data_IF_132036108545
#
_entry.id   IF_132036108545
#
_cell.length_a   1.000
_cell.length_b   1.000
_cell.length_c   1.000
_cell.angle_alpha   90.00
_cell.angle_beta   90.00
_cell.angle_gamma   90.00
#
_symmetry.space_group_name_H-M   'P 1'
#
loop_
_entity.id
_entity.type
_entity.pdbx_description
1 polymer ?
#
# COMPACT_ATOMS: atom_id res chain seq x y z
N UNK A 1 -16.00 -4.78 23.68
CA UNK A 1 -16.23 -3.36 23.01
C UNK A 1 -15.50 -3.59 21.83
N UNK A 2 -15.48 -4.10 20.73
CA UNK A 2 -14.48 -3.86 19.37
C UNK A 2 -14.25 -2.54 18.86
N UNK A 3 -13.26 -2.25 19.45
CA UNK A 3 -13.35 -0.78 18.62
C UNK A 3 -12.97 -1.01 17.02
N UNK A 4 -14.02 -0.73 16.21
CA UNK A 4 -13.81 -0.67 15.17
C UNK A 4 -13.06 -0.23 14.49
N UNK A 5 -12.17 -1.00 13.47
CA UNK A 5 -11.09 -0.33 12.77
C UNK A 5 -11.75 1.10 11.95
N UNK A 6 -10.67 2.22 12.18
CA UNK A 6 -11.58 3.68 11.92
C UNK A 6 -11.39 3.69 10.36
N UNK A 7 -10.45 3.08 9.75
CA UNK A 7 -10.01 2.94 8.46
C UNK A 7 -10.79 1.99 7.74
N UNK A 8 -11.12 1.04 8.11
CA UNK A 8 -12.55 0.25 7.51
C UNK A 8 -13.73 0.57 7.54
N UNK A 9 -14.27 1.60 8.62
CA UNK A 9 -15.64 2.29 8.62
C UNK A 9 -15.65 3.13 7.75
N UNK A 10 -14.32 3.92 7.42
CA UNK A 10 -14.42 4.85 6.49
C UNK A 10 -14.52 4.37 5.09
N UNK A 11 -13.85 3.43 4.96
CA UNK A 11 -14.04 2.57 3.13
C UNK A 11 -15.52 1.96 3.32
N UNK A 12 -16.18 1.54 4.56
CA UNK A 12 -17.02 0.96 4.19
C UNK A 12 -18.27 2.05 3.80
N UNK A 13 -18.04 3.03 4.46
CA UNK A 13 -19.06 4.05 4.02
C UNK A 13 -18.95 4.44 2.42
N UNK A 14 -17.96 4.00 1.68
CA UNK A 14 -17.61 4.33 0.04
C UNK A 14 -18.18 3.48 -0.54
N UNK A 15 -19.34 3.25 -1.14
CA UNK A 15 -20.04 2.45 -1.86
C UNK A 15 -18.88 1.63 -2.73
N UNK A 16 -18.56 2.26 -3.63
CA UNK A 16 -17.38 1.57 -4.44
C UNK A 16 -16.34 0.71 -3.44
N UNK A 17 -15.84 0.99 -2.80
CA UNK A 17 -14.81 0.40 -1.84
C UNK A 17 -15.50 -0.63 -0.73
N UNK A 18 -16.66 -0.61 -0.05
CA UNK A 18 -17.03 -1.64 0.14
C UNK A 18 -17.33 -2.57 -0.67
N UNK A 19 -17.33 -2.72 -2.09
CA UNK A 19 -18.24 -3.68 -2.79
C UNK A 19 -16.74 -4.37 -2.89
N UNK A 20 -15.60 -3.92 -2.76
CA UNK A 20 -14.04 -4.87 -2.59
C UNK A 20 -13.50 -5.75 -1.44
N UNK A 21 -14.89 -5.48 -0.09
CA UNK A 21 -13.97 -5.92 0.53
C UNK A 21 -15.55 -6.99 0.95
N UNK A 22 -15.38 -7.95 1.48
CA UNK A 22 -15.89 -9.55 1.19
C UNK A 22 -15.93 -9.81 2.64
N UNK A 23 -16.79 -10.76 3.31
CA UNK A 23 -16.75 -11.99 4.96
C UNK A 23 -15.27 -12.15 4.82
N UNK A 24 -15.08 -12.99 3.48
CA UNK A 24 -13.48 -13.53 3.91
C UNK A 24 -11.88 -12.55 4.07
N UNK A 25 -12.49 -11.40 2.79
CA UNK A 25 -11.07 -10.29 3.21
C UNK A 25 -10.36 -10.24 4.46
N UNK A 26 -9.26 -10.59 4.40
CA UNK A 26 -8.40 -9.98 5.32
C UNK A 26 -8.02 -8.80 5.11
N UNK A 27 -8.19 -7.62 6.18
CA UNK A 27 -7.77 -6.36 6.41
C UNK A 27 -7.41 -6.03 7.45
N UNK A 28 -6.21 -4.99 7.67
CA UNK A 28 -5.94 -3.86 8.31
C UNK A 28 -5.09 -2.57 8.24
N UNK A 29 -5.34 -1.93 9.11
CA UNK A 29 -4.57 -0.60 9.10
C UNK A 29 -3.20 -0.78 9.18
N UNK A 30 -2.37 -0.45 7.75
CA UNK A 30 -0.86 -0.71 7.66
C UNK A 30 -0.32 -0.18 8.62
N UNK A 31 1.02 -1.24 8.94
CA UNK A 31 1.80 -0.64 10.54
C UNK A 31 2.62 0.26 9.88
N UNK A 32 2.55 1.11 8.96
CA UNK A 32 3.02 2.26 8.45
C UNK A 32 2.56 3.58 9.21
N UNK A 33 1.29 3.29 9.55
CA UNK A 33 0.65 4.41 10.37
C UNK A 33 0.39 3.97 11.51
N UNK A 34 1.38 3.31 12.42
CA UNK A 34 1.57 3.19 14.12
C UNK A 34 3.30 3.72 14.06
N UNK A 35 3.68 4.86 15.07
CA UNK A 35 4.84 5.59 14.98
C UNK A 35 5.45 4.46 16.23
N UNK A 36 6.76 4.45 15.59
CA UNK A 36 7.55 3.16 16.18
C UNK A 36 8.62 3.92 16.92
N UNK A 37 9.40 3.53 17.81
CA UNK A 37 10.70 3.89 18.82
C UNK A 37 11.61 4.21 18.11
N UNK A 38 11.46 3.40 16.75
CA UNK A 38 12.48 3.30 16.44
C UNK A 38 12.96 4.70 15.22
N UNK A 39 11.36 5.30 15.70
CA UNK A 39 11.67 6.62 14.08
C UNK A 39 11.17 6.09 12.78
N UNK A 40 11.57 4.60 12.61
CA UNK A 40 10.69 4.08 11.36
C UNK A 40 9.73 4.63 10.47
N UNK A 41 9.05 4.43 9.61
CA UNK A 41 7.85 4.99 9.19
C UNK A 41 7.31 6.25 9.29
N UNK A 42 8.30 7.28 9.98
CA UNK A 42 7.69 8.33 11.02
C UNK A 42 6.81 9.39 9.51
N UNK A 43 7.03 9.22 8.74
CA UNK A 43 6.45 9.92 7.58
C UNK A 43 5.39 9.47 7.40
N UNK A 44 4.93 8.03 6.75
CA UNK A 44 3.58 7.64 6.85
C UNK A 44 2.81 7.65 8.16
N UNK A 45 3.55 7.33 9.30
CA UNK A 45 2.59 7.06 10.64
C UNK A 45 2.51 8.70 11.27
N UNK A 46 2.97 9.89 10.91
CA UNK A 46 3.00 10.98 11.58
C UNK A 46 2.90 12.52 10.54
N UNK A 47 3.71 12.11 9.50
CA UNK A 47 3.79 13.54 8.74
C UNK A 47 2.54 13.22 8.12
N UNK A 48 2.37 12.52 7.29
CA UNK A 48 1.04 11.94 5.98
C UNK A 48 -0.12 11.74 6.87
N UNK A 49 -0.16 11.22 8.45
CA UNK A 49 -1.20 10.56 8.83
C UNK A 49 -1.69 12.01 9.44
N UNK A 50 -2.47 13.16 8.51
CA UNK A 50 -3.29 13.70 8.90
C UNK A 50 -4.19 13.53 7.55
N UNK A 51 -5.55 14.23 7.93
CA UNK A 51 -7.08 14.12 7.53
C UNK A 51 -6.64 15.15 5.81
N UNK A 52 -5.78 16.26 5.97
CA UNK A 52 -5.29 16.68 4.69
C UNK A 52 -4.22 15.97 4.32
N UNK A 53 -3.50 15.01 4.38
CA UNK A 53 -2.40 14.39 3.39
C UNK A 53 -3.51 12.72 3.23
N UNK A 54 -2.43 11.92 3.90
CA UNK A 54 -3.32 10.77 3.83
C UNK A 54 -4.33 10.69 5.12
N UNK A 55 -5.36 10.58 4.90
CA UNK A 55 -6.76 10.85 5.55
C UNK A 55 -6.88 9.50 6.22
N UNK A 56 -7.34 8.11 5.30
CA UNK A 56 -7.30 6.70 5.85
C UNK A 56 -6.70 6.03 4.56
N UNK A 57 -6.20 4.90 5.57
CA UNK A 57 -5.37 3.75 4.82
C UNK A 57 -5.50 2.28 5.18
N UNK A 58 -6.04 1.52 4.28
CA UNK A 58 -6.47 0.15 4.98
C UNK A 58 -5.67 -0.83 3.68
N UNK A 59 -4.84 -1.67 4.17
CA UNK A 59 -4.59 -2.85 3.01
C UNK A 59 -5.59 -3.84 3.54
N UNK A 60 -6.00 -4.50 2.36
CA UNK A 60 -6.72 -5.49 2.20
C UNK A 60 -6.52 -6.78 1.16
N UNK A 61 -6.84 -8.16 1.39
CA UNK A 61 -6.34 -9.05 1.13
C UNK A 61 -7.41 -10.32 1.03
N UNK A 62 -7.09 -11.29 0.39
CA UNK A 62 -7.38 -13.07 0.60
C UNK A 62 -6.37 -13.87 1.12
N UNK A 63 -6.53 -14.74 1.74
CA UNK A 63 -5.60 -15.84 2.49
C UNK A 63 -5.09 -16.54 1.45
N UNK A 64 -4.08 -16.91 1.86
CA UNK A 64 -3.08 -17.84 0.66
C UNK A 64 -4.30 -19.30 0.93
N UNK A 65 -4.18 -20.00 -0.88
CA UNK A 65 -5.31 -20.48 -0.53
C UNK A 65 -4.67 -21.97 0.33
N UNK A 66 -5.14 -22.80 0.86
CA UNK A 66 -4.68 -23.93 2.14
C UNK A 66 -3.18 -25.01 1.10
N UNK A 67 -3.77 -25.19 -0.10
CA UNK A 67 -3.02 -26.00 -0.45
C UNK A 67 -1.69 -25.33 -1.55
N UNK A 68 -1.71 -24.23 -1.34
CA UNK A 68 -0.89 -23.33 -2.43
C UNK A 68 0.18 -23.26 -1.60
N UNK A 69 1.63 -22.00 -1.83
CA UNK A 69 2.21 -21.87 -1.17
C UNK A 69 2.43 -20.63 -0.38
N UNK A 70 2.53 -19.83 0.57
CA UNK A 70 2.08 -18.87 1.37
C UNK A 70 1.89 -17.59 1.06
N UNK A 71 2.50 -17.50 -0.30
CA UNK A 71 2.26 -16.23 -1.05
C UNK A 71 1.32 -15.55 -0.96
N UNK A 72 0.96 -14.52 -0.71
CA UNK A 72 0.18 -13.55 -1.06
C UNK A 72 0.26 -12.59 -2.68
N UNK A 73 0.14 -13.10 -3.76
CA UNK A 73 0.73 -12.57 -5.16
C UNK A 73 0.08 -11.63 -4.96
N UNK A 74 -1.06 -10.96 -4.38
CA UNK A 74 -1.54 -9.48 -4.67
C UNK A 74 -2.21 -8.86 -3.59
N UNK A 75 -1.74 -7.37 -3.16
CA UNK A 75 -2.41 -7.02 -2.03
C UNK A 75 -2.92 -5.64 -2.30
N UNK A 76 -4.26 -5.58 -1.95
CA UNK A 76 -4.91 -4.41 -2.42
C UNK A 76 -4.72 -3.42 -1.26
N UNK A 77 -4.77 -1.89 -1.36
CA UNK A 77 -4.78 -1.16 -0.38
C UNK A 77 -5.49 0.06 -0.79
N UNK A 78 -6.80 0.12 0.10
CA UNK A 78 -7.40 1.53 -0.23
C UNK A 78 -6.93 3.04 0.73
N UNK A 79 -6.76 4.29 -0.02
CA UNK A 79 -5.95 5.12 0.60
C UNK A 79 -6.95 6.12 0.09
N UNK A 80 -7.16 7.24 1.06
CA UNK A 80 -8.14 8.36 1.07
C UNK A 80 -6.99 9.57 1.26
N UNK A 81 -7.12 10.44 0.25
CA UNK A 81 -5.74 11.55 -0.31
C UNK A 81 -6.39 13.13 0.11
N UNK A 82 -6.06 13.74 1.22
CA UNK A 82 -6.62 15.20 1.27
C UNK A 82 -5.74 16.23 0.02
N UNK A 83 -6.47 17.38 0.71
CA UNK A 83 -5.25 18.47 -0.18
C UNK A 83 -4.17 18.69 0.32
N UNK A 84 -3.09 18.95 1.32
CA UNK A 84 -2.55 19.26 1.79
C UNK A 84 -1.21 18.92 1.29
N UNK A 85 -1.28 17.88 0.17
CA UNK A 85 -0.17 17.04 -0.65
C UNK A 85 -0.44 17.16 -2.11
N UNK A 86 -1.00 18.49 -2.64
CA UNK A 86 -1.20 18.60 -3.78
C UNK A 86 -0.22 19.36 -4.20
N UNK A 87 0.38 19.06 -5.74
CA UNK A 87 1.72 19.41 -6.14
C UNK A 87 1.35 20.46 -7.37
N UNK A 88 -0.27 20.51 -7.83
CA UNK A 88 -0.82 21.49 -8.63
C UNK A 88 -2.19 21.60 -8.07
N UNK A 89 -2.68 22.90 -8.08
CA UNK A 89 -4.57 23.10 -7.76
C UNK A 89 -5.07 21.50 -8.37
N UNK A 90 -5.38 21.23 -7.09
CA UNK A 90 -6.32 20.11 -7.20
C UNK A 90 -5.89 18.95 -7.82
N UNK A 91 -4.22 18.33 -7.80
CA UNK A 91 -3.83 17.38 -8.24
C UNK A 91 -2.02 17.03 -7.03
N UNK A 92 -3.06 15.53 -7.06
CA UNK A 92 -1.84 14.77 -5.90
C UNK A 92 -0.45 15.12 -6.19
N UNK A 93 0.26 15.85 -5.28
CA UNK A 93 2.40 16.26 -5.92
C UNK A 93 2.75 14.35 -5.89
N UNK A 94 2.97 14.60 -7.42
CA UNK A 94 4.05 13.11 -7.87
C UNK A 94 4.91 12.74 -6.91
N UNK A 95 5.73 13.23 -6.05
CA UNK A 95 6.46 12.56 -4.97
C UNK A 95 5.70 12.13 -3.59
N UNK A 96 4.42 12.46 -3.71
CA UNK A 96 3.74 11.96 -2.52
C UNK A 96 3.03 10.42 -2.95
N UNK A 97 2.81 10.56 -4.48
CA UNK A 97 2.62 9.35 -5.28
C UNK A 97 3.76 8.27 -5.38
N UNK A 98 4.89 8.36 -5.46
CA UNK A 98 6.02 8.12 -5.76
C UNK A 98 6.35 7.45 -3.95
N UNK A 99 6.43 8.12 -2.98
CA UNK A 99 6.21 7.57 -1.70
C UNK A 99 5.23 6.38 -1.18
N UNK A 100 4.07 6.52 -1.77
CA UNK A 100 3.10 5.99 -1.50
C UNK A 100 2.96 4.61 -2.46
N UNK A 101 3.55 4.71 -3.10
CA UNK A 101 3.87 3.48 -4.21
C UNK A 101 5.31 2.39 -3.31
N UNK A 102 6.22 3.27 -3.29
CA UNK A 102 6.87 2.33 -2.41
C UNK A 102 6.85 2.16 -1.14
N UNK A 103 5.81 2.31 -0.34
CA UNK A 103 5.56 1.85 0.83
C UNK A 103 4.33 0.56 0.69
N UNK A 104 3.18 0.99 -0.64
CA UNK A 104 2.60 -0.20 -0.81
C UNK A 104 3.14 -1.38 -1.27
N UNK A 105 4.03 -1.49 -2.17
CA UNK A 105 5.02 -2.90 -2.56
C UNK A 105 6.29 -3.31 -1.76
N UNK A 106 6.27 -1.78 -0.63
CA UNK A 106 7.33 -2.61 0.66
C UNK A 106 6.25 -3.54 1.82
N UNK A 107 5.30 -2.92 2.01
CA UNK A 107 4.22 -3.44 2.58
C UNK A 107 3.84 -4.70 2.16
N UNK A 108 3.62 -4.91 0.87
CA UNK A 108 3.36 -6.11 0.46
C UNK A 108 4.16 -7.42 0.64
N UNK A 109 5.63 -6.58 0.74
CA UNK A 109 6.83 -7.74 1.40
C UNK A 109 6.71 -7.65 2.88
N UNK A 110 6.21 -6.59 3.65
CA UNK A 110 6.13 -6.96 5.15
C UNK A 110 5.17 -8.09 5.38
N UNK A 111 4.13 -8.25 4.68
CA UNK A 111 2.90 -9.15 4.43
C UNK A 111 3.11 -10.51 4.46
N UNK A 112 3.60 -10.64 3.38
CA UNK A 112 4.53 -11.99 3.03
C UNK A 112 5.05 -12.66 3.65
N UNK A 113 5.94 -11.96 4.75
CA UNK A 113 6.63 -12.40 5.81
C UNK A 113 6.00 -13.20 7.27
N UNK A 114 4.76 -12.23 7.38
CA UNK A 114 3.88 -12.21 8.09
C UNK A 114 3.33 -13.86 7.77
N UNK A 115 3.10 -14.35 6.71
CA UNK A 115 2.39 -15.40 6.29
C UNK A 115 3.53 -16.59 5.76
N UNK A 116 5.05 -16.15 6.06
CA UNK A 116 5.87 -17.15 6.22
C UNK A 116 6.66 -17.14 4.46
N UNK A 117 5.95 -16.11 3.84
CA UNK A 117 7.00 -17.06 2.41
C UNK A 117 8.15 -15.83 1.90
N UNK A 118 8.37 -14.99 2.89
CA UNK A 118 9.84 -14.08 2.71
C UNK A 118 10.60 -14.79 4.00
N UNK A 119 11.85 -14.36 3.21
CA UNK A 119 13.03 -14.23 4.71
C UNK A 119 12.32 -13.17 6.05
N UNK A 120 13.38 -13.67 7.04
CA UNK A 120 12.80 -12.51 8.01
C UNK A 120 13.78 -11.78 8.43
N UNK A 121 14.82 -11.40 7.13
CA UNK A 121 15.39 -9.96 7.10
C UNK A 121 15.02 -8.68 5.96
N UNK A 122 15.41 -7.62 5.98
CA UNK A 122 15.00 -6.18 5.99
C UNK A 122 15.01 -6.71 4.61
N UNK A 123 13.25 -5.92 3.85
CA UNK A 123 13.34 -6.17 2.40
C UNK A 123 14.08 -4.84 1.66
N UNK A 124 14.85 -4.25 1.05
CA UNK A 124 15.16 -2.91 0.44
C UNK A 124 14.96 -2.16 -0.66
N UNK A 125 14.27 -1.56 -1.41
CA UNK A 125 13.94 -0.68 -2.52
C UNK A 125 15.15 -0.73 -3.22
N UNK A 126 15.46 -1.92 -3.94
CA UNK A 126 16.52 -1.32 -4.64
C UNK A 126 16.01 -0.97 -6.11
N UNK A 127 15.30 -0.49 -6.59
CA UNK A 127 14.95 0.62 -7.82
C UNK A 127 13.26 1.03 -7.26
N UNK A 128 12.71 1.66 -7.94
CA UNK A 128 11.47 1.89 -8.21
C UNK A 128 10.81 2.80 -9.45
N UNK A 129 10.37 2.52 -10.60
CA UNK A 129 10.22 3.32 -11.78
C UNK A 129 8.58 3.94 -11.65
N UNK A 130 7.85 4.64 -11.90
CA UNK A 130 6.82 5.20 -11.77
C UNK A 130 6.33 5.59 -13.12
N UNK A 131 5.27 5.49 -13.47
CA UNK A 131 4.78 6.05 -15.48
C UNK A 131 3.31 6.62 -14.18
N UNK A 132 3.41 8.05 -14.86
CA UNK A 132 2.14 8.92 -14.37
C UNK A 132 1.49 9.27 -15.53
N UNK A 133 0.40 7.91 -15.77
CA UNK A 133 -0.38 7.91 -17.10
C UNK A 133 -1.47 9.07 -17.13
N UNK A 134 -2.23 9.62 -16.35
CA UNK A 134 -2.97 10.56 -15.93
C UNK A 134 -2.59 11.40 -14.69
N UNK A 135 -3.36 12.40 -14.57
CA UNK A 135 -3.30 13.16 -12.87
C UNK A 135 -4.10 12.69 -12.28
N UNK A 136 -3.45 13.12 -10.79
CA UNK A 136 -4.40 12.05 -9.59
C UNK A 136 -4.77 13.48 -8.94
N UNK A 137 -6.25 13.43 -9.00
CA UNK A 137 -7.27 14.42 -8.19
C UNK A 137 -6.92 14.45 -6.80
N UNK A 138 -6.85 16.04 -6.38
CA UNK A 138 -7.29 15.50 -4.79
C UNK A 138 -8.15 16.73 -4.26
N UNK A 139 -9.05 15.93 -2.98
CA UNK A 139 -9.21 15.39 -2.40
C UNK A 139 -9.95 14.03 -3.05
N UNK A 140 -9.92 12.62 -2.67
CA UNK A 140 -10.21 11.44 -3.66
C UNK A 140 -9.28 10.61 -2.80
N UNK A 141 -10.39 9.30 -3.09
CA UNK A 141 -10.09 8.10 -2.94
C UNK A 141 -9.29 7.19 -3.89
N UNK A 142 -8.62 6.41 -3.66
CA UNK A 142 -7.74 5.60 -4.36
C UNK A 142 -7.79 4.25 -4.24
N UNK A 143 -7.71 2.79 -4.77
CA UNK A 143 -7.01 1.92 -4.79
C UNK A 143 -5.55 1.72 -5.16
N UNK A 144 -5.46 1.23 -4.72
CA UNK A 144 -3.22 0.58 -4.96
C UNK A 144 -3.42 -1.01 -4.92
N UNK A 145 -3.05 -1.08 -6.15
CA UNK A 145 -3.02 -2.51 -5.97
C UNK A 145 -1.22 -3.17 -5.97
N UNK A 146 -0.72 -3.76 -5.14
CA UNK A 146 0.95 -4.46 -5.53
C UNK A 146 0.91 -6.04 -5.70
N UNK A 147 1.50 -6.30 -6.45
CA UNK A 147 1.56 -7.81 -7.37
C UNK A 147 3.08 -8.17 -7.00
N UNK A 148 3.09 -9.50 -6.42
CA UNK A 148 4.43 -9.95 -6.63
C UNK A 148 4.29 -10.80 -7.84
N UNK A 149 5.30 -10.28 -8.33
CA UNK A 149 5.48 -11.01 -10.11
C UNK A 149 6.00 -12.12 -10.27
N UNK A 150 7.17 -12.22 -8.83
CA UNK A 150 8.81 -13.22 -9.31
C UNK A 150 9.56 -12.95 -8.20
N UNK A 151 10.12 -13.73 -7.76
CA UNK A 151 10.71 -13.69 -6.70
C UNK A 151 12.35 -14.54 -7.06
N UNK A 152 13.56 -14.12 -6.77
CA UNK A 152 14.40 -14.89 -7.65
C UNK A 152 15.67 -14.53 -6.34
N UNK A 153 15.74 -15.53 -5.48
CA UNK A 153 16.67 -15.48 -4.37
C UNK A 153 16.79 -14.26 -3.45
N UNK A 154 17.44 -13.59 -3.63
CA UNK A 154 17.44 -12.28 -2.75
C UNK A 154 16.33 -10.96 -3.07
N UNK A 155 15.92 -11.38 -4.92
CA UNK A 155 15.10 -10.17 -5.51
C UNK A 155 13.92 -10.63 -5.60
N UNK A 156 13.28 -9.24 -5.43
CA UNK A 156 11.23 -9.40 -5.44
C UNK A 156 10.76 -8.06 -6.28
N UNK A 157 10.57 -8.88 -7.34
CA UNK A 157 10.12 -8.15 -8.27
C UNK A 157 8.55 -7.47 -8.41
N UNK A 158 7.78 -6.36 -8.23
CA UNK A 158 7.20 -6.28 -7.82
C UNK A 158 6.16 -4.89 -8.85
N UNK A 159 4.99 -4.98 -9.58
CA UNK A 159 3.92 -4.57 -10.08
C UNK A 159 2.90 -3.35 -8.52
N UNK A 160 3.29 -2.28 -9.09
CA UNK A 160 1.76 -1.27 -8.72
C UNK A 160 1.13 -0.64 -9.45
N UNK A 161 -0.12 -0.42 -9.04
CA UNK A 161 -1.18 0.33 -9.44
C UNK A 161 -1.62 1.74 -8.90
N UNK A 162 -2.42 2.74 -8.85
CA UNK A 162 -3.02 3.55 -8.32
C UNK A 162 -4.62 3.71 -9.75
N UNK A 163 -5.53 3.60 -8.77
CA UNK A 163 -6.96 3.37 -9.58
C UNK A 163 -7.75 4.02 -8.79
N UNK A 164 -8.18 4.79 -9.86
CA UNK A 164 -9.51 5.94 -9.14
C UNK A 164 -11.00 5.00 -9.42
N UNK A 165 -12.18 5.71 -8.78
CA UNK A 165 -13.47 4.97 -8.68
C UNK A 165 -13.60 3.88 -9.73
N UNK A 166 -13.84 4.81 -11.11
CA UNK A 166 -13.99 3.91 -12.23
C UNK A 166 -12.89 2.65 -12.23
N UNK A 167 -11.89 2.43 -11.62
CA UNK A 167 -11.04 1.37 -12.22
C UNK A 167 -10.23 2.00 -13.27
N UNK A 168 -9.45 3.44 -13.31
CA UNK A 168 -8.88 3.58 -14.43
C UNK A 168 -7.43 4.15 -13.66
N UNK A 169 -6.65 3.46 -14.31
CA UNK A 169 -5.26 3.00 -13.95
C UNK A 169 -4.74 4.45 -13.97
N UNK A 170 -4.16 5.23 -13.29
CA UNK A 170 -3.70 6.88 -13.23
C UNK A 170 -2.19 6.69 -13.35
N UNK A 171 -1.66 5.58 -12.48
CA UNK A 171 -0.27 5.48 -11.99
C UNK A 171 -0.06 4.20 -12.48
N UNK A 172 1.08 3.78 -13.21
CA UNK A 172 1.71 2.47 -12.88
C UNK A 172 3.18 2.08 -12.10
N UNK A 173 3.30 1.52 -11.16
CA UNK A 173 5.02 0.98 -10.82
C UNK A 173 5.59 0.21 -11.13
N UNK A 174 7.06 -0.01 -11.47
CA UNK A 174 8.07 -1.26 -11.38
C UNK A 174 8.85 -1.44 -10.52
N UNK A 175 9.20 -2.15 -9.69
CA UNK A 175 10.11 -2.27 -8.27
C UNK A 175 10.44 -3.15 -8.20
N UNK A 176 11.84 -3.21 -7.73
CA UNK A 176 12.65 -4.42 -6.91
C UNK A 176 13.29 -3.91 -5.45
N UNK A 177 12.33 -5.25 -5.17
CA UNK A 177 12.88 -5.41 -3.30
C UNK A 177 14.20 -5.76 -3.23
N UNK A 178 15.14 -5.58 -2.14
CA UNK A 178 15.91 -6.65 -2.43
C UNK A 178 16.46 -6.99 -0.77
N UNK A 179 16.30 -8.06 -0.53
CA UNK A 179 16.74 -8.93 0.55
C UNK A 179 17.85 -9.00 1.36
N UNK A 180 18.22 -8.04 2.35
CA UNK A 180 18.97 -7.25 2.80
C UNK A 180 20.03 -8.27 3.75
N UNK A 181 21.20 -9.34 3.32
CA UNK A 181 21.93 -9.97 4.17
C UNK A 181 22.83 -9.52 5.80
N UNK A 182 22.08 -8.76 6.78
CA UNK A 182 22.80 -7.59 8.00
C UNK A 182 22.17 -7.26 8.62
N UNK A 183 22.26 -6.22 9.41
CA UNK A 183 21.36 -5.56 10.24
C UNK A 183 22.49 -4.51 9.20
N UNK A 184 21.22 -3.60 8.83
CA UNK A 184 21.40 -2.01 9.02
C UNK A 184 21.82 -1.22 10.29
#
# INVERSE_FOLDING_TARGET
>A
MTSENPDLQHFLSIAWCAAHLTPTTIYETPICRFPKLSGEDNLFATVLNAPGAIKAFLSFHEAPAPDAPPLVEEIDFFVTIGTDVAGHPSLCHGGLIAALMDEVLGLTMAMNKSWGALSTQAHMTGYLNINYLKPVPVPATYLCRAKVLRIEGRKSFLLGTVEDEQGTVLVKADSLFIDIKGKL
#
